data_IF_920128600977
#
_entry.id   IF_920128600977
#
_cell.length_a   1.000
_cell.length_b   1.000
_cell.length_c   1.000
_cell.angle_alpha   90.00
_cell.angle_beta   90.00
_cell.angle_gamma   90.00
#
_symmetry.space_group_name_H-M   'P 1'
#
loop_
_entity.id
_entity.type
_entity.pdbx_description
1 polymer ?
#
# COMPACT_ATOMS: atom_id res chain seq x y z
N UNK A 1 52.32 11.23 0.12
CA UNK A 1 51.60 11.41 1.03
C UNK A 1 50.90 10.43 1.46
N UNK A 2 50.74 10.09 2.22
CA UNK A 2 49.37 9.29 2.31
C UNK A 2 48.05 10.49 3.02
N UNK A 3 46.66 10.37 2.18
CA UNK A 3 45.84 10.97 2.38
C UNK A 3 45.75 10.98 3.93
N UNK A 4 44.62 11.87 4.88
CA UNK A 4 44.67 11.65 6.07
C UNK A 4 43.18 12.81 6.50
N UNK A 5 41.99 12.65 6.39
CA UNK A 5 41.04 13.17 6.23
C UNK A 5 40.90 13.48 7.58
N UNK A 6 40.82 14.38 8.64
CA UNK A 6 40.34 14.98 9.58
C UNK A 6 38.85 14.43 9.99
N UNK A 7 38.76 14.15 11.27
CA UNK A 7 37.11 13.81 11.97
C UNK A 7 35.74 14.52 11.30
N UNK A 8 35.76 15.14 10.90
CA UNK A 8 34.49 16.59 10.40
C UNK A 8 34.28 15.56 8.75
N UNK A 9 35.62 15.68 8.29
CA UNK A 9 35.58 14.92 6.91
C UNK A 9 35.15 13.57 6.96
N UNK A 10 35.87 12.62 7.80
CA UNK A 10 35.24 11.07 7.41
C UNK A 10 34.01 11.05 8.17
N UNK A 11 33.57 12.12 9.32
CA UNK A 11 31.83 11.63 9.52
C UNK A 11 31.02 12.17 8.12
N UNK A 12 31.29 13.14 7.64
CA UNK A 12 30.55 13.48 6.22
C UNK A 12 30.41 12.40 5.28
N UNK A 13 31.68 11.93 4.71
CA UNK A 13 32.10 10.94 4.18
C UNK A 13 31.08 9.79 4.30
N UNK A 14 31.59 9.10 5.67
CA UNK A 14 30.41 7.98 6.03
C UNK A 14 28.96 7.69 5.80
N UNK A 15 28.57 9.29 6.97
CA UNK A 15 27.30 9.96 6.36
C UNK A 15 26.22 9.61 5.03
N UNK A 16 27.32 10.28 3.76
CA UNK A 16 26.82 10.08 2.58
C UNK A 16 26.97 8.67 1.95
N UNK A 17 27.68 7.69 2.52
CA UNK A 17 28.05 6.90 2.04
C UNK A 17 26.70 5.66 2.90
N UNK A 18 26.80 6.05 3.85
CA UNK A 18 25.01 5.14 4.71
C UNK A 18 23.99 5.38 4.01
N UNK A 19 23.73 6.93 3.45
CA UNK A 19 22.66 7.25 2.60
C UNK A 19 22.53 6.34 1.47
N UNK A 20 23.94 6.64 0.49
CA UNK A 20 23.90 5.28 -0.26
C UNK A 20 23.49 4.21 -0.31
N UNK A 21 23.68 3.81 0.49
CA UNK A 21 23.43 2.53 0.57
C UNK A 21 22.10 2.21 0.95
N UNK A 22 21.54 3.18 2.18
CA UNK A 22 20.13 2.97 2.83
C UNK A 22 19.25 2.99 1.27
N UNK A 23 19.23 3.55 0.48
CA UNK A 23 18.78 3.79 -1.32
C UNK A 23 18.81 2.80 -1.67
N UNK A 24 19.72 2.30 -1.62
CA UNK A 24 20.34 0.91 -3.08
C UNK A 24 19.00 -0.12 -1.77
N UNK A 25 19.40 -0.08 -1.07
CA UNK A 25 18.05 -1.40 0.01
C UNK A 25 16.93 -0.83 -0.35
N UNK A 26 16.68 0.41 0.06
CA UNK A 26 15.12 0.44 -0.59
C UNK A 26 14.71 0.28 -2.07
N UNK A 27 15.57 0.67 -3.57
CA UNK A 27 15.46 0.58 -4.42
C UNK A 27 15.16 -1.02 -4.83
N UNK A 28 15.97 -1.79 -3.48
CA UNK A 28 15.67 -3.23 -4.12
C UNK A 28 14.66 -4.26 -3.05
N UNK A 29 14.01 -3.44 -2.64
CA UNK A 29 12.74 -4.15 -1.75
C UNK A 29 13.65 -4.24 -0.08
N UNK A 30 14.89 -4.34 0.24
CA UNK A 30 14.95 -4.97 1.19
C UNK A 30 14.55 -3.64 2.78
N UNK A 31 14.82 -2.56 2.51
CA UNK A 31 13.97 -1.81 3.67
C UNK A 31 12.66 -1.67 3.34
N UNK A 32 11.71 -1.52 4.28
CA UNK A 32 10.34 -0.26 4.28
C UNK A 32 10.68 1.07 3.88
N UNK A 33 10.39 1.42 2.37
CA UNK A 33 10.53 2.93 2.04
C UNK A 33 9.58 3.82 2.97
N UNK A 34 10.37 4.82 3.10
CA UNK A 34 9.24 5.73 3.44
C UNK A 34 7.73 5.96 2.83
N UNK A 35 6.30 6.43 3.37
CA UNK A 35 5.32 6.57 2.45
C UNK A 35 5.46 8.14 2.46
N UNK A 36 6.02 9.11 1.49
CA UNK A 36 5.85 10.51 1.44
C UNK A 36 4.85 10.81 0.08
N UNK A 37 3.78 11.74 0.29
CA UNK A 37 3.73 12.08 -1.32
C UNK A 37 2.71 13.71 -0.67
N UNK A 38 2.59 14.32 -1.72
CA UNK A 38 2.03 15.91 -1.88
C UNK A 38 0.62 15.53 -2.64
N UNK A 39 0.63 14.46 -3.55
CA UNK A 39 0.05 14.73 -4.88
C UNK A 39 -0.45 13.11 -5.07
N UNK A 40 -1.48 13.09 -6.57
CA UNK A 40 -1.88 11.99 -6.51
C UNK A 40 0.20 11.08 -7.22
N UNK A 41 0.41 12.09 -8.03
CA UNK A 41 1.59 11.10 -8.51
C UNK A 41 2.35 10.45 -7.83
N UNK A 42 2.82 11.35 -6.37
CA UNK A 42 3.47 10.97 -5.41
C UNK A 42 2.96 10.15 -4.66
N UNK A 43 1.85 9.73 -4.82
CA UNK A 43 1.25 8.72 -3.96
C UNK A 43 1.21 7.52 -4.89
N UNK A 44 1.53 7.56 -6.13
CA UNK A 44 1.31 6.59 -6.92
C UNK A 44 2.96 5.79 -6.75
N UNK A 45 3.77 6.86 -6.41
CA UNK A 45 5.02 6.52 -6.95
C UNK A 45 5.60 5.65 -4.93
N UNK A 46 5.15 6.78 -4.25
CA UNK A 46 4.90 5.75 -2.66
C UNK A 46 4.60 4.29 -2.90
N UNK A 47 3.04 4.16 -3.52
CA UNK A 47 2.94 2.90 -3.53
C UNK A 47 3.62 1.93 -4.09
N UNK A 48 4.08 2.28 -5.53
CA UNK A 48 5.19 1.70 -6.56
C UNK A 48 5.99 1.03 -5.72
N UNK A 49 6.93 1.84 -4.40
CA UNK A 49 7.78 1.55 -3.54
C UNK A 49 7.61 0.46 -2.59
N UNK A 50 6.33 1.12 -1.88
CA UNK A 50 6.18 -0.26 -1.05
C UNK A 50 5.87 -1.73 -1.63
N UNK A 51 5.05 -1.43 -2.63
CA UNK A 51 4.56 -2.88 -3.89
C UNK A 51 6.04 -3.81 -4.06
N UNK A 52 7.06 -2.60 -4.28
CA UNK A 52 8.01 -3.72 -4.54
C UNK A 52 8.89 -3.98 -3.20
N UNK A 53 8.97 -3.18 -2.41
CA UNK A 53 9.52 -3.88 -0.44
C UNK A 53 8.43 -5.13 -0.58
N UNK A 54 6.84 -4.85 -0.48
CA UNK A 54 6.32 -6.57 -0.24
C UNK A 54 6.77 -7.75 -1.17
N UNK A 55 6.94 -7.26 -2.87
CA UNK A 55 7.10 -8.24 -3.22
C UNK A 55 8.21 -8.79 -3.48
N UNK A 56 9.54 -8.66 -2.86
CA UNK A 56 10.27 -8.93 -2.36
C UNK A 56 11.01 -10.03 -1.85
N UNK A 57 9.89 -10.50 -1.24
CA UNK A 57 9.37 -11.64 -0.14
C UNK A 57 8.76 -12.36 -0.71
N UNK A 58 7.46 -11.97 -1.89
CA UNK A 58 6.69 -12.68 -2.13
C UNK A 58 6.67 -13.20 -2.82
N UNK A 59 6.13 -14.31 -2.94
CA UNK A 59 6.51 -15.66 -4.18
C UNK A 59 5.69 -14.96 -5.29
N UNK A 60 6.06 -14.77 -6.86
CA UNK A 60 5.00 -14.65 -7.58
C UNK A 60 3.73 -15.17 -7.78
N UNK A 61 3.53 -16.07 -7.67
CA UNK A 61 2.18 -16.86 -7.53
C UNK A 61 1.37 -16.25 -6.25
N UNK A 62 1.76 -15.51 -6.06
CA UNK A 62 0.98 -14.36 -4.36
C UNK A 62 1.11 -13.22 -4.69
N UNK A 63 1.15 -12.65 -5.53
CA UNK A 63 1.53 -11.15 -5.94
C UNK A 63 0.38 -11.06 -6.53
N UNK A 64 -0.20 -9.33 -6.40
CA UNK A 64 -1.68 -8.50 -6.30
C UNK A 64 -0.90 -7.90 -7.36
N UNK A 65 -1.65 -7.44 -8.69
CA UNK A 65 -1.56 -6.65 -9.67
C UNK A 65 -1.31 -5.26 -9.09
N UNK A 66 0.04 -4.58 -8.99
CA UNK A 66 -0.18 -3.52 -8.59
C UNK A 66 -1.32 -2.08 -9.33
N UNK A 67 -1.75 -2.47 -10.21
CA UNK A 67 -2.81 -1.63 -10.81
C UNK A 67 -3.72 -1.82 -9.59
N UNK A 68 -4.42 -3.21 -9.39
CA UNK A 68 -5.57 -3.32 -8.36
C UNK A 68 -4.96 -2.87 -7.34
N UNK A 69 -4.03 -2.72 -6.42
CA UNK A 69 -3.47 -2.32 -5.50
C UNK A 69 -3.80 -0.66 -5.48
N UNK A 70 -3.41 -0.47 -6.19
CA UNK A 70 -2.89 0.92 -6.00
C UNK A 70 -4.36 1.59 -6.28
N UNK A 71 -4.91 1.27 -7.31
CA UNK A 71 -6.25 2.02 -7.32
C UNK A 71 -7.38 1.29 -6.85
N UNK A 72 -7.51 0.42 -5.70
CA UNK A 72 -8.45 0.09 -4.24
C UNK A 72 -7.81 1.31 -3.38
N UNK A 73 -6.29 1.14 -2.84
CA UNK A 73 -5.48 2.05 -1.99
C UNK A 73 -5.98 3.67 -2.58
N UNK A 74 -6.20 4.16 -3.79
CA UNK A 74 -6.42 5.07 -4.10
C UNK A 74 -8.03 5.99 -3.71
N UNK A 75 -8.68 5.03 -4.46
CA UNK A 75 -10.47 5.04 -4.29
C UNK A 75 -10.61 4.82 -2.52
N UNK A 76 -10.14 3.97 -1.59
CA UNK A 76 -10.38 4.07 -0.66
C UNK A 76 -10.06 5.13 0.77
N UNK A 77 -8.90 5.33 0.23
CA UNK A 77 -7.93 6.36 1.37
C UNK A 77 -8.25 7.41 0.58
N UNK A 78 -8.77 7.92 -0.68
CA UNK A 78 -9.08 9.37 -1.13
C UNK A 78 -7.60 9.62 -1.62
N UNK A 79 -6.82 8.89 -2.18
CA UNK A 79 -5.61 9.25 -2.83
C UNK A 79 -4.59 9.42 -1.06
N UNK A 80 -5.24 8.92 -0.19
CA UNK A 80 -4.02 8.56 1.00
C UNK A 80 -4.61 10.16 1.95
N UNK A 81 -5.49 10.61 1.77
CA UNK A 81 -5.78 12.10 2.62
C UNK A 81 -6.83 11.85 3.72
N UNK A 82 -7.46 10.71 3.80
CA UNK A 82 -8.52 10.24 4.56
C UNK A 82 -7.96 10.05 5.82
N UNK A 83 -9.11 10.60 6.82
CA UNK A 83 -8.81 10.69 8.39
C UNK A 83 -8.01 9.24 8.70
N UNK A 84 -8.73 7.96 7.76
CA UNK A 84 -8.15 6.47 8.51
C UNK A 84 -6.83 6.49 7.98
N UNK A 85 -6.53 7.11 6.58
CA UNK A 85 -5.39 6.98 6.07
C UNK A 85 -4.14 8.08 6.86
N UNK A 86 -4.76 9.11 7.28
CA UNK A 86 -3.56 10.30 7.82
C UNK A 86 -3.16 9.35 9.21
N UNK A 87 -4.21 9.51 10.23
CA UNK A 87 -4.54 9.56 11.61
C UNK A 87 -3.71 7.47 11.74
N UNK A 88 -4.82 6.97 11.40
CA UNK A 88 -4.26 4.84 10.88
C UNK A 88 -3.83 4.04 10.29
N UNK A 89 -2.80 5.19 9.19
CA UNK A 89 -2.19 4.61 8.05
C UNK A 89 -3.45 3.26 7.24
N UNK A 90 -4.48 3.80 7.08
CA UNK A 90 -5.23 2.34 6.56
C UNK A 90 -5.87 3.00 5.31
N UNK A 91 -5.01 2.16 4.43
CA UNK A 91 -5.21 2.77 2.86
C UNK A 91 -6.16 2.46 2.19
N UNK A 92 -6.95 0.90 2.98
CA UNK A 92 -8.16 -0.05 2.04
C UNK A 92 -9.18 0.08 3.31
N UNK A 93 -9.61 0.77 4.15
CA UNK A 93 -10.74 0.67 4.69
C UNK A 93 -11.00 -0.51 5.57
N UNK A 94 -9.58 -1.05 5.99
CA UNK A 94 -9.60 -2.00 6.77
C UNK A 94 -10.34 -2.21 7.62
N UNK A 95 -11.67 -3.38 8.45
CA UNK A 95 -11.67 -2.84 9.56
C UNK A 95 -11.76 -4.15 10.68
N UNK A 96 -11.73 -3.89 11.90
CA UNK A 96 -11.45 -4.90 13.25
C UNK A 96 -13.15 -5.07 13.52
N UNK A 97 -13.20 -6.16 14.57
CA UNK A 97 -14.01 -6.44 14.83
C UNK A 97 -13.87 -7.10 16.39
N UNK A 98 -12.70 -6.66 17.08
CA UNK A 98 -12.29 -6.77 18.24
C UNK A 98 -11.73 -5.66 18.71
N UNK A 99 -12.36 -5.20 19.61
CA UNK A 99 -12.07 -4.09 20.25
C UNK A 99 -10.81 -3.87 20.86
N UNK A 100 -10.21 -5.17 21.16
CA UNK A 100 -8.93 -4.80 21.89
C UNK A 100 -7.63 -4.69 20.91
N UNK A 101 -8.10 -4.68 19.47
CA UNK A 101 -6.91 -4.11 18.20
C UNK A 101 -7.16 -3.11 18.19
N UNK A 102 -5.91 -2.16 18.07
CA UNK A 102 -5.94 -0.87 17.79
C UNK A 102 -6.62 -0.34 17.01
N UNK A 103 -7.59 0.81 17.02
CA UNK A 103 -8.80 0.86 15.68
C UNK A 103 -8.85 2.78 16.02
N UNK A 104 -9.56 3.30 14.71
CA UNK A 104 -10.34 4.58 15.11
C UNK A 104 -11.79 3.80 14.67
N UNK A 105 -12.91 4.71 15.78
CA UNK A 105 -14.32 4.88 15.54
C UNK A 105 -14.40 5.62 14.05
N UNK A 106 -15.46 5.08 13.93
CA UNK A 106 -16.26 5.61 12.60
C UNK A 106 -16.50 7.41 13.20
N UNK A 107 -16.59 8.28 12.33
CA UNK A 107 -16.81 9.63 12.47
C UNK A 107 -18.16 9.62 12.99
N UNK A 108 -18.29 10.78 13.98
CA UNK A 108 -19.22 10.69 14.55
C UNK A 108 -19.83 9.65 15.81
N UNK A 109 -18.90 8.80 15.89
CA UNK A 109 -19.46 7.88 16.93
C UNK A 109 -18.49 7.35 18.31
N UNK A 110 -18.67 7.74 19.14
CA UNK A 110 -17.83 7.97 20.82
C UNK A 110 -18.05 6.77 20.79
N UNK A 111 -18.97 5.87 21.13
CA UNK A 111 -18.83 4.31 21.64
C UNK A 111 -18.28 3.03 20.35
N UNK A 112 -17.65 2.33 21.26
CA UNK A 112 -17.44 0.75 19.97
C UNK A 112 -18.87 0.70 19.50
N UNK A 113 -19.51 0.57 18.34
CA UNK A 113 -20.63 0.23 17.64
C UNK A 113 -20.53 -1.46 17.46
N UNK A 114 -18.86 -2.17 18.01
CA UNK A 114 -18.97 -3.60 17.86
C UNK A 114 -17.80 -3.91 16.21
N UNK A 115 -17.23 -3.14 16.08
CA UNK A 115 -16.33 -2.86 15.17
C UNK A 115 -15.75 -1.22 14.99
N UNK A 116 -14.72 -1.77 14.17
CA UNK A 116 -13.50 -0.08 14.00
C UNK A 116 -12.82 0.02 12.62
N UNK A 117 -11.93 0.79 12.65
CA UNK A 117 -11.26 0.95 11.15
C UNK A 117 -9.82 0.72 12.09
N UNK A 118 -9.25 -0.25 11.44
CA UNK A 118 -8.02 -0.85 12.20
C UNK A 118 -6.13 0.34 12.04
N UNK A 119 -5.95 0.58 13.13
CA UNK A 119 -4.88 0.85 12.90
C UNK A 119 -3.75 0.24 12.19
N UNK A 120 -2.39 0.62 11.64
CA UNK A 120 -1.33 -0.02 10.94
C UNK A 120 -0.30 1.04 11.71
N UNK A 121 1.09 0.13 11.63
CA UNK A 121 2.18 1.16 12.30
C UNK A 121 2.83 2.00 11.04
N UNK A 122 2.64 1.53 9.69
CA UNK A 122 2.72 2.38 8.84
C UNK A 122 1.63 2.15 7.51
N UNK A 123 1.97 3.33 6.39
CA UNK A 123 0.91 2.96 5.50
C UNK A 123 1.14 1.28 4.65
N UNK A 124 2.25 0.96 4.68
CA UNK A 124 3.05 0.38 3.64
C UNK A 124 2.41 -0.96 4.88
N UNK A 125 2.47 -1.36 5.84
CA UNK A 125 2.09 -2.59 6.77
C UNK A 125 -0.07 -2.83 6.49
N UNK A 126 -0.41 -1.90 5.71
CA UNK A 126 -1.71 -1.83 5.74
C UNK A 126 -1.81 -2.88 4.58
N UNK A 127 -0.64 -1.86 3.40
CA UNK A 127 -1.00 -2.78 1.88
C UNK A 127 -0.47 -4.47 2.36
N UNK A 128 0.56 -4.27 2.98
CA UNK A 128 1.51 -5.96 3.30
C UNK A 128 -0.86 -6.73 3.59
N UNK A 129 -0.88 -6.08 4.79
CA UNK A 129 -2.27 -6.74 5.17
C UNK A 129 -3.10 -6.75 4.08
N UNK A 130 -3.60 -6.06 3.13
CA UNK A 130 -4.33 -6.03 2.22
C UNK A 130 -3.85 -7.47 1.13
N UNK A 131 -2.23 -7.58 0.84
CA UNK A 131 -2.21 -8.95 0.10
C UNK A 131 -2.04 -9.84 1.16
N UNK A 132 -1.87 -10.34 1.64
CA UNK A 132 -2.00 -11.15 2.60
C UNK A 132 -4.10 -11.55 3.15
N UNK A 133 -4.87 -10.66 2.88
CA UNK A 133 -6.08 -10.67 3.06
C UNK A 133 -6.62 -11.26 1.67
N UNK A 134 -5.96 -10.82 0.93
CA UNK A 134 -6.78 -11.56 -0.14
C UNK A 134 -6.00 -13.18 -0.78
N UNK A 135 -4.82 -13.03 -0.11
CA UNK A 135 -4.03 -14.53 -0.62
C UNK A 135 -4.73 -15.49 0.49
N UNK A 136 -5.17 -15.06 1.75
CA UNK A 136 -5.81 -16.15 2.67
C UNK A 136 -6.98 -15.85 3.06
N UNK A 137 -7.74 -14.92 3.06
CA UNK A 137 -9.14 -15.00 3.16
C UNK A 137 -10.28 -15.79 2.12
N UNK A 138 -10.79 -16.37 2.73
CA UNK A 138 -12.27 -17.21 2.21
C UNK A 138 -13.16 -16.89 0.80
N UNK A 139 -13.26 -15.45 1.35
CA UNK A 139 -14.12 -14.42 0.49
C UNK A 139 -13.64 -14.22 -0.69
N UNK A 140 -12.33 -14.52 -0.53
CA UNK A 140 -11.56 -13.61 -1.85
C UNK A 140 -10.81 -15.25 -2.71
N UNK A 141 -11.52 -16.66 -2.68
CA UNK A 141 -11.04 -17.69 -3.37
C UNK A 141 -11.53 -17.84 -4.84
N UNK A 142 -12.44 -16.67 -5.25
CA UNK A 142 -12.53 -16.43 -6.73
C UNK A 142 -11.57 -15.42 -7.32
N UNK A 143 -11.15 -14.86 -7.01
CA UNK A 143 -9.65 -13.77 -7.00
C UNK A 143 -8.54 -15.08 -7.28
N UNK A 144 -8.42 -15.76 -5.92
CA UNK A 144 -7.04 -16.49 -6.30
C UNK A 144 -7.26 -17.77 -7.66
N UNK A 145 -8.77 -17.80 -7.79
CA UNK A 145 -8.89 -19.08 -8.94
C UNK A 145 -8.42 -18.27 -10.56
N UNK A 146 -9.22 -17.27 -10.07
CA UNK A 146 -8.55 -16.36 -11.87
C UNK A 146 -7.40 -15.76 -11.85
N UNK A 147 -6.83 -15.62 -10.55
CA UNK A 147 -5.04 -15.14 -10.70
C UNK A 147 -4.10 -16.24 -11.76
N UNK A 148 -4.61 -17.35 -11.83
CA UNK A 148 -3.56 -18.55 -12.19
C UNK A 148 -3.78 -18.52 -13.41
N UNK A 149 -4.85 -17.52 -13.83
CA UNK A 149 -4.86 -17.35 -15.47
C UNK A 149 -4.70 -16.46 -16.02
N UNK A 150 -4.54 -15.34 -15.55
CA UNK A 150 -4.29 -13.61 -15.88
C UNK A 150 -4.09 -12.86 -14.71
N UNK A 151 -3.29 -12.42 -15.29
CA UNK A 151 -2.73 -10.59 -14.20
C UNK A 151 -3.85 -9.32 -14.70
N UNK A 152 -4.46 -9.44 -15.42
CA UNK A 152 -5.47 -8.79 -15.46
C UNK A 152 -6.21 -8.15 -14.65
N UNK A 153 -5.48 -6.97 -14.15
CA UNK A 153 -6.59 -5.46 -12.79
C UNK A 153 -7.67 -5.96 -13.16
N UNK A 154 -8.51 -5.38 -14.68
CA UNK A 154 -10.02 -5.04 -14.84
C UNK A 154 -10.47 -6.16 -14.13
N UNK A 155 -10.11 -7.21 -14.98
CA UNK A 155 -10.93 -8.75 -14.73
C UNK A 155 -10.43 -9.20 -13.26
N UNK A 156 -9.54 -8.75 -13.05
CA UNK A 156 -8.98 -9.72 -11.07
C UNK A 156 -10.08 -8.88 -9.95
N UNK A 157 -10.33 -7.30 -10.31
CA UNK A 157 -11.19 -7.01 -9.64
C UNK A 157 -12.73 -6.93 -9.52
N UNK A 158 -12.89 -7.66 -10.59
CA UNK A 158 -14.49 -8.07 -10.51
C UNK A 158 -14.64 -9.21 -9.42
N UNK A 159 -13.82 -10.07 -9.20
CA UNK A 159 -14.22 -11.24 -8.31
C UNK A 159 -13.80 -10.95 -7.05
N UNK A 160 -13.78 -9.63 -6.46
CA UNK A 160 -13.53 -8.84 -5.39
C UNK A 160 -14.97 -8.75 -4.75
N UNK A 161 -15.71 -9.06 -4.94
CA UNK A 161 -17.69 -8.53 -4.67
C UNK A 161 -17.68 -8.12 -3.31
N UNK A 162 -17.22 -9.28 -2.52
CA UNK A 162 -17.49 -9.26 -0.91
C UNK A 162 -16.21 -7.93 -0.35
N UNK A 163 -15.09 -6.90 -1.36
CA UNK A 163 -14.35 -6.43 -0.54
C UNK A 163 -15.10 -4.96 -0.07
N UNK A 164 -15.95 -5.13 -0.60
CA UNK A 164 -16.54 -3.29 -0.09
C UNK A 164 -18.52 -4.00 -1.02
N UNK A 165 -19.03 -3.18 0.43
CA UNK A 165 -20.61 -3.49 0.04
C UNK A 165 -21.06 -2.05 -1.13
N UNK A 166 -20.26 -1.26 -1.30
CA UNK A 166 -20.90 0.02 -2.36
C UNK A 166 -21.00 -0.90 -3.98
N UNK A 167 -22.29 -0.37 -4.39
CA UNK A 167 -22.63 -0.64 -5.48
C UNK A 167 -21.71 -0.29 -6.77
N UNK A 168 -21.16 -0.94 -7.90
CA UNK A 168 -20.35 -1.12 -8.68
C UNK A 168 -19.18 -0.49 -8.23
N UNK A 169 -18.40 -1.53 -6.95
CA UNK A 169 -17.77 -1.30 -6.54
C UNK A 169 -16.38 -1.63 -7.39
N UNK A 170 -16.34 -2.69 -8.63
CA UNK A 170 -15.79 -2.89 -9.94
C UNK A 170 -15.25 -1.41 -10.73
N UNK A 171 -16.50 -0.88 -10.93
CA UNK A 171 -16.41 0.01 -11.94
C UNK A 171 -15.58 1.37 -11.55
N UNK A 172 -15.85 1.32 -9.71
CA UNK A 172 -15.28 2.42 -9.41
C UNK A 172 -13.90 2.85 -9.34
N UNK A 173 -13.34 1.42 -8.82
CA UNK A 173 -12.04 0.76 -9.16
C UNK A 173 -11.10 0.87 -10.35
N UNK A 174 -11.83 0.60 -11.55
CA UNK A 174 -11.59 0.49 -12.70
C UNK A 174 -11.53 2.01 -13.52
N UNK A 175 -12.34 2.60 -12.80
CA UNK A 175 -12.24 3.97 -13.02
C UNK A 175 -10.68 4.62 -12.48
N UNK A 176 -10.68 4.34 -11.67
CA UNK A 176 -9.48 4.78 -10.68
C UNK A 176 -7.66 3.81 -11.49
N UNK A 177 -8.01 2.64 -11.91
CA UNK A 177 -7.23 2.18 -12.80
C UNK A 177 -6.53 3.14 -13.91
N UNK A 178 -7.99 3.06 -14.44
CA UNK A 178 -7.39 3.97 -16.10
C UNK A 178 -7.51 5.56 -15.53
N UNK A 179 -7.26 5.94 -14.47
CA UNK A 179 -6.82 7.22 -13.88
C UNK A 179 -5.37 6.75 -13.71
N UNK A 180 -4.96 5.97 -12.93
CA UNK A 180 -3.52 5.90 -12.75
C UNK A 180 -2.78 6.26 -13.71
N UNK A 181 -3.60 4.49 -14.80
CA UNK A 181 -2.44 5.23 -16.34
C UNK A 181 -2.42 6.54 -17.13
N UNK A 182 -3.34 7.14 -16.87
CA UNK A 182 -3.20 8.00 -17.83
C UNK A 182 -2.43 9.23 -16.56
N UNK A 183 -1.95 9.33 -15.94
CA UNK A 183 -0.98 10.24 -14.61
C UNK A 183 0.56 9.22 -15.31
N UNK A 184 0.52 8.23 -15.05
CA UNK A 184 1.56 7.47 -15.45
C UNK A 184 2.11 7.63 -17.31
N UNK A 185 1.27 8.38 -18.02
CA UNK A 185 1.74 8.43 -18.97
C UNK A 185 1.94 9.82 -19.31
N UNK A 186 2.07 10.52 -18.49
CA UNK A 186 2.01 11.96 -18.32
C UNK A 186 3.62 12.35 -17.82
N UNK A 187 4.61 11.85 -17.72
CA UNK A 187 5.80 11.83 -17.20
C UNK A 187 6.65 12.07 -18.28
#
# INVERSE_FOLDING_TARGET
GTFNPNNTAKAKVNAELDEYYVNQIIEMGLQEPEFTFNNDVQFIRAMHKCINYINFTTPKHLRVPYEMIIGQAALESGWGTSRFATEGNNLFGIRTWKKDVAHLLPQGVEKWPGWGVKVFASKCDSVKYYVELLNNHSAYEKFRELRKTTNDSMKLIKTLDKFSTTADYDKRVIRMIKKIRKLEEEK
#
